data_IF_700877128033
#
_entry.id   IF_700877128033
#
_cell.length_a   1.000
_cell.length_b   1.000
_cell.length_c   1.000
_cell.angle_alpha   90.00
_cell.angle_beta   90.00
_cell.angle_gamma   90.00
#
_symmetry.space_group_name_H-M   'P 1'
#
loop_
_entity.id
_entity.type
_entity.pdbx_description
1 polymer ?
#
# COMPACT_ATOMS: atom_id res chain seq x y z
N UNK A 1 37.87 56.06 63.40
CA UNK A 1 37.58 56.63 61.84
C UNK A 1 38.03 54.93 61.26
N UNK A 2 37.39 53.89 61.47
CA UNK A 2 37.74 52.78 61.28
C UNK A 2 36.45 51.73 60.80
N UNK A 3 35.19 52.54 60.51
CA UNK A 3 34.01 52.11 60.41
C UNK A 3 33.43 51.75 59.33
N UNK A 4 33.61 52.91 58.60
CA UNK A 4 33.34 53.30 56.75
C UNK A 4 34.37 52.42 55.96
N UNK A 5 34.92 51.28 56.44
CA UNK A 5 35.85 50.96 55.69
C UNK A 5 35.57 49.64 55.22
N UNK A 6 34.68 48.91 56.62
CA UNK A 6 33.97 47.79 56.42
C UNK A 6 32.69 47.55 55.59
N UNK A 7 32.05 48.30 55.12
CA UNK A 7 30.70 48.89 54.55
C UNK A 7 31.08 48.60 52.80
N UNK A 8 31.90 49.10 52.75
CA UNK A 8 32.20 49.61 51.41
C UNK A 8 32.94 47.85 50.85
N UNK A 9 33.91 47.56 51.60
CA UNK A 9 34.72 46.13 50.96
C UNK A 9 33.67 45.01 50.92
N UNK A 10 32.69 44.86 52.06
CA UNK A 10 31.31 44.37 51.67
C UNK A 10 30.62 44.26 50.51
N UNK A 11 30.32 45.82 50.37
CA UNK A 11 29.22 45.74 48.54
C UNK A 11 30.08 45.11 47.79
N UNK A 12 31.42 45.60 47.23
CA UNK A 12 32.47 45.34 46.23
C UNK A 12 32.17 43.55 46.58
N UNK A 13 32.49 42.61 47.66
CA UNK A 13 32.24 41.46 47.51
C UNK A 13 30.92 40.75 47.43
N UNK A 14 30.08 41.51 47.73
CA UNK A 14 28.71 41.20 47.55
C UNK A 14 28.44 40.81 46.03
N UNK A 15 29.12 41.85 45.24
CA UNK A 15 29.28 42.33 43.80
C UNK A 15 29.57 41.29 42.81
N UNK A 16 30.57 40.70 42.96
CA UNK A 16 31.50 39.71 42.68
C UNK A 16 30.96 38.59 42.67
N UNK A 17 30.77 37.85 44.09
CA UNK A 17 29.69 36.55 44.29
C UNK A 17 28.24 36.46 43.63
N UNK A 18 27.76 37.45 43.77
CA UNK A 18 26.74 37.35 42.56
C UNK A 18 26.50 37.48 41.10
N UNK A 19 27.60 38.41 40.50
CA UNK A 19 28.31 38.19 39.27
C UNK A 19 28.59 36.62 38.63
N UNK A 20 29.04 35.60 39.80
CA UNK A 20 29.85 34.39 39.55
C UNK A 20 28.23 33.67 39.07
N UNK A 21 27.60 33.93 40.89
CA UNK A 21 26.36 33.09 40.47
C UNK A 21 25.55 33.40 39.49
N UNK A 22 25.24 34.45 38.91
CA UNK A 22 24.08 34.56 37.81
C UNK A 22 24.75 34.22 36.61
N UNK A 23 26.60 34.51 36.64
CA UNK A 23 26.58 33.96 35.16
C UNK A 23 26.70 32.41 34.88
N UNK A 24 26.73 31.64 36.45
CA UNK A 24 26.18 30.25 36.00
C UNK A 24 24.57 30.26 36.12
N UNK A 25 23.74 31.14 36.38
CA UNK A 25 22.57 30.79 36.68
C UNK A 25 22.14 30.88 34.88
N UNK A 26 22.74 31.81 34.41
CA UNK A 26 22.59 32.47 32.97
C UNK A 26 23.01 31.17 32.27
N UNK A 27 24.27 30.83 32.52
CA UNK A 27 24.82 29.61 31.65
C UNK A 27 23.92 28.32 31.55
N UNK A 28 23.21 27.89 33.51
CA UNK A 28 22.32 26.51 33.07
C UNK A 28 21.01 26.74 32.61
N UNK A 29 20.33 28.67 32.45
CA UNK A 29 19.38 28.61 31.34
C UNK A 29 19.52 28.58 30.03
N UNK A 30 20.75 29.20 29.69
CA UNK A 30 21.25 28.94 28.44
C UNK A 30 21.36 27.41 27.78
N UNK A 31 22.23 26.45 28.83
CA UNK A 31 22.02 25.00 28.77
C UNK A 31 20.83 24.14 28.20
N UNK A 32 19.86 24.57 29.32
CA UNK A 32 18.79 24.33 29.10
C UNK A 32 17.44 24.79 27.90
N UNK A 33 18.13 25.33 27.74
CA UNK A 33 17.28 26.68 26.04
C UNK A 33 18.06 25.53 25.07
N UNK A 34 19.43 25.28 24.90
CA UNK A 34 19.63 24.81 23.95
C UNK A 34 19.19 23.22 24.09
N UNK A 35 19.37 22.59 25.09
CA UNK A 35 18.76 20.85 25.46
C UNK A 35 17.14 20.82 25.20
N UNK A 36 16.25 21.61 25.85
CA UNK A 36 15.10 22.38 24.68
C UNK A 36 15.06 22.17 23.14
N UNK A 37 15.83 22.70 23.03
CA UNK A 37 15.81 22.82 21.11
C UNK A 37 16.19 21.40 20.54
N UNK A 38 17.00 21.07 21.16
CA UNK A 38 18.37 20.10 20.78
C UNK A 38 16.96 18.70 20.42
N UNK A 39 16.23 18.57 21.61
CA UNK A 39 15.15 17.77 22.03
C UNK A 39 14.43 17.57 20.72
N UNK A 40 13.84 18.36 19.74
CA UNK A 40 13.26 18.42 18.62
C UNK A 40 14.04 17.64 17.49
N UNK A 41 15.23 17.85 17.34
CA UNK A 41 16.43 16.60 16.36
C UNK A 41 16.31 15.79 16.58
N UNK A 42 16.32 15.11 18.31
CA UNK A 42 16.95 13.67 18.32
C UNK A 42 15.28 13.00 17.94
N UNK A 43 14.33 13.57 18.00
CA UNK A 43 13.07 12.80 17.50
C UNK A 43 12.90 12.21 16.48
N UNK A 44 13.22 13.79 15.66
CA UNK A 44 13.56 13.93 13.81
C UNK A 44 14.32 12.60 13.23
N UNK A 45 15.15 12.22 14.60
CA UNK A 45 16.24 11.38 13.55
C UNK A 45 15.70 10.11 13.72
N UNK A 46 15.14 9.60 15.58
CA UNK A 46 14.53 8.02 14.94
C UNK A 46 13.18 7.93 14.74
N UNK A 47 12.41 8.83 14.38
CA UNK A 47 11.45 8.55 13.41
C UNK A 47 11.92 8.26 11.72
N UNK A 48 12.78 8.76 11.18
CA UNK A 48 13.54 9.02 9.83
C UNK A 48 13.76 6.89 9.82
N UNK A 49 14.14 6.52 10.76
CA UNK A 49 14.36 5.08 10.90
C UNK A 49 13.46 4.14 10.51
N UNK A 50 12.24 4.34 11.43
CA UNK A 50 10.76 3.72 10.79
C UNK A 50 10.02 3.76 9.54
N UNK A 51 10.34 5.34 9.59
CA UNK A 51 9.16 5.59 8.50
C UNK A 51 10.06 5.05 6.93
N UNK A 52 11.68 4.92 7.06
CA UNK A 52 12.47 4.15 5.99
C UNK A 52 11.97 2.87 6.16
N UNK A 53 12.45 2.42 7.20
CA UNK A 53 12.00 0.49 7.11
C UNK A 53 10.25 -0.26 6.46
N UNK A 54 9.41 0.87 6.61
CA UNK A 54 7.90 0.86 6.39
C UNK A 54 8.10 0.91 4.66
N UNK A 55 8.67 1.76 4.76
CA UNK A 55 8.41 2.31 2.81
C UNK A 55 8.92 1.24 1.83
N UNK A 56 10.38 1.04 2.53
CA UNK A 56 10.69 -0.53 2.54
C UNK A 56 10.21 -1.93 2.20
N UNK A 57 9.46 -2.09 3.56
CA UNK A 57 8.93 -2.92 3.46
C UNK A 57 7.50 -2.78 2.37
N UNK A 58 7.00 -1.97 1.86
CA UNK A 58 6.13 -1.28 1.10
C UNK A 58 6.80 -1.79 -0.66
N UNK A 59 8.13 -1.42 -0.74
CA UNK A 59 8.42 -1.20 -2.11
C UNK A 59 8.68 -2.98 -2.51
N UNK A 60 9.15 -3.62 -1.52
CA UNK A 60 9.28 -4.78 -1.50
C UNK A 60 8.32 -5.85 -1.91
N UNK A 61 7.37 -5.29 -1.01
CA UNK A 61 5.90 -6.42 -1.41
C UNK A 61 5.44 -5.82 -3.02
N UNK A 62 5.52 -4.56 -3.42
CA UNK A 62 5.00 -3.95 -4.53
C UNK A 62 6.19 -4.51 -5.77
N UNK A 63 7.27 -5.32 -5.71
CA UNK A 63 8.35 -5.41 -6.48
C UNK A 63 7.96 -6.92 -7.05
N UNK A 64 7.54 -7.78 -5.76
CA UNK A 64 7.23 -9.08 -5.66
C UNK A 64 6.17 -9.37 -6.18
N UNK A 65 4.90 -8.48 -5.83
CA UNK A 65 3.98 -8.46 -6.59
C UNK A 65 3.76 -8.88 -8.32
N UNK A 66 4.62 -7.45 -8.25
CA UNK A 66 4.58 -6.83 -10.22
C UNK A 66 5.51 -7.66 -10.87
N UNK A 67 6.77 -8.62 -10.27
CA UNK A 67 7.18 -9.64 -10.74
C UNK A 67 6.20 -11.23 -11.22
N UNK A 68 5.05 -10.80 -9.97
CA UNK A 68 4.31 -12.58 -10.26
C UNK A 68 3.50 -11.65 -10.85
N UNK A 69 2.99 -10.66 -11.52
CA UNK A 69 2.00 -10.52 -12.46
C UNK A 69 2.67 -10.62 -14.18
N UNK A 70 4.15 -9.61 -13.70
CA UNK A 70 4.53 -10.11 -15.13
C UNK A 70 4.79 -11.42 -15.67
N UNK A 71 5.12 -12.43 -14.74
CA UNK A 71 5.15 -14.07 -15.04
C UNK A 71 3.57 -14.65 -15.94
N UNK A 72 2.63 -14.15 -14.89
CA UNK A 72 1.60 -14.49 -14.98
C UNK A 72 0.83 -13.71 -16.48
N UNK A 73 1.27 -12.50 -16.97
CA UNK A 73 1.40 -11.84 -18.18
C UNK A 73 1.88 -12.64 -19.23
N UNK A 74 2.91 -12.39 -19.22
CA UNK A 74 4.14 -13.43 -20.39
C UNK A 74 2.83 -14.54 -20.22
N UNK A 75 2.78 -15.48 -19.64
CA UNK A 75 1.83 -17.21 -19.99
C UNK A 75 0.26 -16.95 -20.78
N UNK A 76 -0.30 -15.52 -20.09
CA UNK A 76 -1.35 -15.54 -20.89
C UNK A 76 -0.87 -15.05 -22.09
N UNK A 77 -0.09 -14.52 -22.25
CA UNK A 77 0.12 -13.88 -23.68
C UNK A 77 1.10 -14.35 -24.82
N UNK A 78 1.58 -16.00 -24.11
CA UNK A 78 2.24 -16.46 -24.91
C UNK A 78 1.40 -17.24 -26.11
N UNK A 79 2.02 -17.41 -27.51
CA UNK A 79 1.21 -17.98 -28.30
C UNK A 79 0.46 -19.29 -27.99
N UNK A 80 0.96 -19.62 -27.70
CA UNK A 80 0.18 -21.56 -27.79
C UNK A 80 -1.46 -21.03 -26.46
N UNK A 81 -0.94 -20.26 -25.69
CA UNK A 81 -2.15 -19.61 -25.01
C UNK A 81 -3.21 -18.62 -25.48
N UNK A 82 -3.00 -18.33 -26.03
CA UNK A 82 -3.33 -17.37 -27.63
C UNK A 82 -4.43 -17.81 -28.62
N UNK A 83 -4.01 -19.22 -28.78
CA UNK A 83 -3.96 -19.97 -29.81
C UNK A 83 -5.75 -20.48 -29.45
N UNK A 84 -4.55 -21.31 -27.91
CA UNK A 84 -6.06 -22.10 -26.96
C UNK A 84 -7.25 -21.68 -26.70
N UNK A 85 -7.01 -20.23 -26.60
CA UNK A 85 -8.40 -19.44 -26.15
C UNK A 85 -8.70 -18.75 -27.48
N UNK A 86 -8.54 -18.52 -28.12
CA UNK A 86 -8.90 -18.32 -30.07
C UNK A 86 -9.43 -19.47 -29.97
N UNK A 87 -9.11 -20.72 -30.14
CA UNK A 87 -9.80 -21.75 -30.46
C UNK A 87 -11.12 -22.11 -29.81
N UNK A 88 -11.31 -22.46 -28.56
CA UNK A 88 -12.22 -22.59 -27.30
C UNK A 88 -13.07 -21.34 -27.72
N UNK A 89 -12.99 -19.89 -27.52
CA UNK A 89 -13.64 -18.78 -27.13
C UNK A 89 -14.55 -18.66 -28.62
N UNK A 90 -13.58 -18.50 -29.91
CA UNK A 90 -13.98 -18.08 -31.26
C UNK A 90 -13.71 -18.67 -32.00
N UNK A 91 -13.53 -19.92 -32.35
CA UNK A 91 -13.93 -21.03 -33.08
C UNK A 91 -12.80 -20.97 -34.26
N UNK A 92 -11.61 -20.04 -33.92
CA UNK A 92 -10.63 -20.05 -34.57
C UNK A 92 -9.49 -21.01 -34.93
N UNK A 93 -9.51 -21.43 -36.17
CA UNK A 93 -8.59 -22.41 -37.34
C UNK A 93 -7.54 -21.81 -38.00
N UNK A 94 -6.31 -22.62 -37.65
CA UNK A 94 -5.37 -22.22 -39.55
C UNK A 94 -5.33 -22.34 -40.07
N UNK A 95 -4.92 -21.65 -41.32
CA UNK A 95 -5.42 -21.45 -42.53
C UNK A 95 -4.92 -23.51 -43.10
N UNK A 96 -5.99 -24.46 -43.51
CA UNK A 96 -5.91 -25.48 -44.20
C UNK A 96 -6.39 -26.21 -42.84
N UNK A 97 -6.98 -26.11 -41.82
CA UNK A 97 -7.99 -26.78 -40.63
C UNK A 97 -9.83 -26.66 -40.73
N UNK A 98 -9.86 -27.73 -40.92
CA UNK A 98 -11.48 -28.01 -40.96
C UNK A 98 -12.21 -28.26 -39.21
N UNK A 99 -12.93 -27.59 -39.43
CA UNK A 99 -13.37 -26.55 -38.40
C UNK A 99 -15.15 -27.63 -38.11
N UNK A 100 -15.04 -28.41 -37.09
CA UNK A 100 -16.23 -29.52 -36.69
C UNK A 100 -16.80 -28.78 -35.63
N UNK A 101 -18.02 -28.48 -35.38
CA UNK A 101 -18.90 -28.21 -34.40
C UNK A 101 -19.90 -29.05 -34.21
N UNK A 102 -19.65 -29.55 -33.09
CA UNK A 102 -20.75 -30.86 -32.28
C UNK A 102 -21.47 -30.11 -31.84
N UNK A 103 -23.22 -30.07 -32.49
CA UNK A 103 -24.49 -29.43 -32.19
C UNK A 103 -24.83 -30.47 -30.56
N UNK A 104 -25.24 -29.33 -29.78
CA UNK A 104 -25.58 -29.71 -28.14
C UNK A 104 -26.86 -31.43 -28.53
N UNK A 105 -26.78 -32.01 -27.84
CA UNK A 105 -27.85 -33.35 -28.23
C UNK A 105 -29.34 -32.44 -28.00
N UNK A 106 -30.17 -33.28 -28.95
CA UNK A 106 -31.60 -32.70 -29.08
C UNK A 106 -32.26 -32.79 -27.79
N UNK A 107 -32.88 -31.70 -27.74
CA UNK A 107 -34.09 -31.40 -26.42
C UNK A 107 -35.00 -32.27 -26.77
N UNK A 108 -35.03 -32.94 -24.95
CA UNK A 108 -36.16 -33.74 -25.40
C UNK A 108 -37.42 -33.47 -25.70
N UNK A 109 -38.53 -34.51 -26.39
CA UNK A 109 -39.44 -34.25 -27.14
C UNK A 109 -40.68 -33.46 -25.93
N UNK A 110 -41.13 -32.33 -26.72
CA UNK A 110 -42.42 -32.00 -25.92
C UNK A 110 -43.07 -32.55 -26.00
N UNK A 111 -43.66 -33.04 -25.13
CA UNK A 111 -45.06 -34.43 -25.02
C UNK A 111 -46.49 -32.65 -24.50
N UNK A 112 -47.07 -32.37 -25.71
CA UNK A 112 -48.11 -32.13 -25.51
C UNK A 112 -48.97 -32.60 -24.90
N UNK A 113 -50.17 -31.90 -24.20
CA UNK A 113 -51.44 -32.72 -23.71
C UNK A 113 -52.29 -33.06 -24.74
N UNK A 114 -53.22 -33.64 -24.81
CA UNK A 114 -54.20 -34.03 -25.78
C UNK A 114 -55.45 -33.26 -25.72
N UNK A 115 -55.69 -32.21 -24.93
CA UNK A 115 -56.70 -31.89 -24.73
C UNK A 115 -56.49 -30.09 -25.81
N UNK A 116 -57.59 -29.76 -26.15
CA UNK A 116 -57.75 -28.09 -26.72
C UNK A 116 -57.09 -27.08 -25.91
N UNK A 117 -56.07 -26.03 -26.53
CA UNK A 117 -56.12 -26.01 -27.87
C UNK A 117 -54.61 -26.86 -28.84
N UNK A 118 -54.10 -27.83 -28.33
CA UNK A 118 -53.09 -28.34 -28.07
C UNK A 118 -53.49 -29.68 -29.11
N UNK A 119 -54.82 -30.04 -29.23
CA UNK A 119 -55.02 -30.99 -30.09
C UNK A 119 -54.13 -30.89 -31.04
N UNK A 120 -54.62 -30.02 -32.55
CA UNK A 120 -54.09 -29.66 -33.68
C UNK A 120 -52.49 -29.77 -34.00
N UNK A 121 -51.97 -28.72 -32.64
CA UNK A 121 -50.44 -28.97 -33.06
C UNK A 121 -49.90 -30.24 -32.60
N UNK A 122 -50.41 -31.12 -31.54
CA UNK A 122 -49.73 -32.83 -31.66
C UNK A 122 -49.86 -33.81 -32.46
N UNK A 123 -50.94 -33.58 -33.33
CA UNK A 123 -51.50 -33.98 -34.86
C UNK A 123 -50.23 -33.86 -35.90
N UNK A 124 -49.82 -32.06 -35.74
CA UNK A 124 -48.70 -32.14 -36.63
C UNK A 124 -47.47 -32.25 -36.35
N UNK A 125 -46.86 -32.53 -35.31
CA UNK A 125 -45.42 -32.38 -34.53
C UNK A 125 -45.18 -34.06 -34.66
N UNK A 126 -46.14 -35.02 -34.71
CA UNK A 126 -45.98 -36.39 -35.06
C UNK A 126 -45.87 -37.19 -33.27
N UNK A 127 -46.85 -37.06 -32.29
CA UNK A 127 -47.13 -37.78 -31.31
C UNK A 127 -47.38 -39.33 -31.71
#
# INVERSE_FOLDING_TARGET
MALITDSADNEIRATERTRRIAFWLVSTVVALLVLWWSFDLFQLWLKQGEELSYKQEELSQIVTENAELEIRRDALYSSDTIEQLARQNYGFVRPGEEAYAVPPPAPEPVRLPANWPFTHLAQTLGG
#
